data_IF_248745326665
#
_entry.id   IF_248745326665
#
_cell.length_a   1.000
_cell.length_b   1.000
_cell.length_c   1.000
_cell.angle_alpha   90.00
_cell.angle_beta   90.00
_cell.angle_gamma   90.00
#
_symmetry.space_group_name_H-M   'P 1'
#
loop_
_entity.id
_entity.type
_entity.pdbx_description
1 polymer ?
#
# COMPACT_ATOMS: atom_id res chain seq x y z
N UNK A 1 -8.85 9.30 14.39
CA UNK A 1 -8.39 8.44 15.39
C UNK A 1 -8.35 9.75 16.51
N UNK A 2 -8.90 9.42 17.93
CA UNK A 2 -8.43 10.34 18.78
C UNK A 2 -7.06 10.82 18.83
N UNK A 3 -7.04 12.07 19.26
CA UNK A 3 -6.07 13.06 19.59
C UNK A 3 -5.23 12.62 20.62
N UNK A 4 -6.19 11.87 21.63
CA UNK A 4 -4.97 11.04 22.84
C UNK A 4 -3.55 9.86 22.18
N UNK A 5 -3.99 9.17 21.18
CA UNK A 5 -2.94 8.33 20.47
C UNK A 5 -1.79 9.16 20.01
N UNK A 6 -1.50 10.35 20.03
CA UNK A 6 -0.53 11.01 19.20
C UNK A 6 0.78 11.86 20.45
N UNK A 7 1.99 10.67 19.59
CA UNK A 7 3.10 11.34 20.96
C UNK A 7 3.24 13.31 20.82
N UNK A 8 3.95 13.42 22.41
CA UNK A 8 4.00 14.94 22.34
C UNK A 8 5.00 15.49 21.26
N UNK A 9 4.17 16.11 20.61
CA UNK A 9 4.86 16.66 19.42
C UNK A 9 4.52 16.18 17.95
N UNK A 10 4.06 15.22 18.14
CA UNK A 10 3.23 14.20 17.07
C UNK A 10 1.95 14.89 16.16
N UNK A 11 2.28 15.35 14.84
CA UNK A 11 0.99 15.85 13.85
C UNK A 11 0.47 14.93 12.87
N UNK A 12 -0.45 15.16 13.42
CA UNK A 12 -1.79 14.18 11.96
C UNK A 12 -1.57 14.96 10.75
N UNK A 13 -0.86 14.08 9.58
CA UNK A 13 -0.59 14.68 8.51
C UNK A 13 -1.78 13.93 7.49
N UNK A 14 -2.40 13.05 7.50
CA UNK A 14 -3.31 12.26 6.53
C UNK A 14 -3.77 11.34 7.06
N UNK A 15 -4.91 10.81 7.05
CA UNK A 15 -5.86 9.46 7.40
C UNK A 15 -6.16 8.80 6.08
N UNK A 16 -5.99 7.60 5.88
CA UNK A 16 -7.24 6.84 5.26
C UNK A 16 -8.70 7.07 5.34
N UNK A 17 -9.77 6.96 4.53
CA UNK A 17 -10.89 6.24 4.20
C UNK A 17 -11.22 5.31 5.48
N UNK A 18 -11.73 5.30 6.40
CA UNK A 18 -12.26 4.67 7.66
C UNK A 18 -11.15 4.10 8.67
N UNK A 19 -10.15 5.38 8.58
CA UNK A 19 -8.88 5.23 9.10
C UNK A 19 -8.10 3.50 9.83
N UNK A 20 -7.72 3.43 8.58
CA UNK A 20 -7.06 2.03 8.47
C UNK A 20 -5.50 2.19 8.31
N UNK A 21 -5.69 3.65 7.83
CA UNK A 21 -4.18 4.39 8.03
C UNK A 21 -3.94 5.40 8.38
N UNK A 22 -3.21 6.03 9.29
CA UNK A 22 -2.87 6.96 9.75
C UNK A 22 -1.33 7.59 9.60
N UNK A 23 -1.17 8.61 8.56
CA UNK A 23 0.48 9.24 8.42
C UNK A 23 0.04 10.36 9.68
N UNK A 24 1.62 10.42 10.23
CA UNK A 24 2.07 11.46 11.41
C UNK A 24 3.47 11.90 10.75
N UNK A 25 3.75 12.99 11.78
CA UNK A 25 4.93 13.32 11.08
C UNK A 25 6.16 12.20 11.78
N UNK A 26 5.88 11.37 12.19
CA UNK A 26 7.12 10.66 12.97
C UNK A 26 6.65 8.95 12.82
N UNK A 27 5.64 8.79 12.38
CA UNK A 27 4.92 7.60 11.89
C UNK A 27 4.02 7.37 11.15
N UNK A 28 4.01 6.07 10.55
CA UNK A 28 2.92 5.21 9.85
C UNK A 28 2.43 4.48 10.76
N UNK A 29 1.11 4.52 10.97
CA UNK A 29 0.05 3.23 11.22
C UNK A 29 -0.84 2.69 10.94
N UNK A 30 -1.15 1.57 10.79
CA UNK A 30 -1.98 0.59 10.19
C UNK A 30 -2.83 0.14 11.32
N UNK A 31 -4.15 0.02 11.31
CA UNK A 31 -5.05 -0.72 12.30
C UNK A 31 -6.23 -1.06 11.20
N UNK A 32 -6.37 -2.41 10.92
CA UNK A 32 -7.35 -3.49 10.30
C UNK A 32 -7.82 -4.07 11.09
N UNK A 33 -9.24 -4.46 11.14
CA UNK A 33 -9.84 -5.10 12.40
C UNK A 33 -10.84 -6.23 11.19
N UNK A 34 -10.88 -7.38 10.97
CA UNK A 34 -11.27 -7.94 10.37
C UNK A 34 -11.86 -9.19 11.29
N UNK A 35 -13.34 -9.63 10.89
CA UNK A 35 -14.11 -10.70 11.70
C UNK A 35 -12.94 -11.70 12.94
N UNK A 36 -12.61 -11.74 14.29
CA UNK A 36 -11.72 -12.51 14.87
C UNK A 36 -10.41 -12.20 14.57
N UNK A 37 -10.28 -10.93 14.33
CA UNK A 37 -9.00 -10.61 13.58
C UNK A 37 -8.62 -8.97 14.02
N UNK A 38 -7.61 -8.73 14.82
CA UNK A 38 -7.22 -7.25 14.92
C UNK A 38 -5.43 -7.19 14.19
N UNK A 39 -5.27 -6.38 13.53
CA UNK A 39 -3.96 -6.34 12.47
C UNK A 39 -3.67 -4.74 13.22
N UNK A 40 -2.77 -4.26 14.59
CA UNK A 40 -1.62 -3.01 14.30
C UNK A 40 -0.74 -3.08 14.19
N UNK A 41 -0.12 -2.31 13.70
CA UNK A 41 1.22 -2.18 12.60
C UNK A 41 1.67 -0.39 12.89
N UNK A 42 2.63 -0.28 13.15
CA UNK A 42 3.25 1.24 13.79
C UNK A 42 4.72 0.92 13.35
N UNK A 43 5.37 2.23 11.89
CA UNK A 43 6.09 1.98 11.38
C UNK A 43 6.40 3.26 11.93
N UNK A 44 7.73 3.77 12.40
CA UNK A 44 8.67 5.33 12.05
C UNK A 44 8.90 5.28 10.97
N UNK A 45 8.68 6.41 10.43
CA UNK A 45 9.21 7.10 9.07
C UNK A 45 10.90 7.11 8.85
N UNK A 46 11.27 7.27 9.77
CA UNK A 46 13.20 6.49 9.38
C UNK A 46 13.09 5.35 9.38
N UNK A 47 12.58 4.72 10.18
CA UNK A 47 12.75 3.17 9.54
C UNK A 47 12.16 2.25 8.38
N UNK A 48 11.32 3.15 7.14
CA UNK A 48 10.56 2.82 6.08
C UNK A 48 11.89 2.39 5.27
N UNK A 49 12.02 1.81 5.01
CA UNK A 49 13.28 1.10 3.68
C UNK A 49 12.44 0.56 2.20
N UNK A 50 11.20 0.79 1.98
CA UNK A 50 10.46 0.79 0.71
C UNK A 50 9.33 0.99 1.17
N UNK A 51 8.39 1.56 0.03
CA UNK A 51 6.87 1.96 -0.40
C UNK A 51 7.42 1.16 -1.49
N UNK A 52 6.06 0.31 -2.18
CA UNK A 52 5.89 -0.68 -2.71
C UNK A 52 4.61 -0.75 -3.19
N UNK A 53 4.06 -0.71 -4.89
CA UNK A 53 2.53 -0.56 -5.32
C UNK A 53 2.73 -1.49 -6.09
N UNK A 54 1.84 -2.70 -5.51
CA UNK A 54 1.86 -4.61 -6.10
C UNK A 54 0.41 -4.62 -6.42
N UNK A 55 0.01 -5.37 -7.85
CA UNK A 55 -0.91 -5.51 -8.00
C UNK A 55 -1.10 -7.09 -8.08
N UNK A 56 -2.00 -7.76 -7.77
CA UNK A 56 -2.51 -8.95 -7.24
C UNK A 56 -3.56 -8.97 -8.65
N UNK A 57 -3.73 -10.27 -9.44
CA UNK A 57 -4.50 -10.82 -10.06
C UNK A 57 -4.38 -12.17 -10.56
N UNK A 58 -5.74 -12.79 -10.62
CA UNK A 58 -5.72 -14.13 -10.56
C UNK A 58 -6.15 -14.80 -12.55
N UNK A 59 -4.84 -14.57 -12.85
CA UNK A 59 -4.59 -14.94 -14.31
C UNK A 59 -5.81 -16.42 -14.80
N UNK A 60 -5.51 -17.35 -14.12
CA UNK A 60 -6.32 -18.31 -14.47
C UNK A 60 -7.64 -18.20 -14.50
N UNK A 61 -8.51 -17.11 -14.06
CA UNK A 61 -9.75 -17.65 -14.05
C UNK A 61 -10.28 -16.84 -15.81
N UNK A 62 -9.03 -16.09 -16.08
CA UNK A 62 -9.39 -15.56 -17.32
C UNK A 62 -8.98 -16.65 -18.88
N UNK A 63 -7.68 -17.70 -18.47
CA UNK A 63 -7.64 -18.84 -19.31
C UNK A 63 -8.52 -20.07 -18.83
N UNK A 64 -9.41 -20.12 -17.99
CA UNK A 64 -10.93 -20.82 -18.28
C UNK A 64 -11.91 -20.36 -18.71
N UNK A 65 -11.80 -18.84 -18.12
CA UNK A 65 -13.03 -18.10 -19.55
C UNK A 65 -12.96 -18.50 -20.86
N UNK A 66 -11.15 -18.28 -21.31
CA UNK A 66 -11.19 -18.39 -22.51
C UNK A 66 -11.32 -19.92 -23.29
N UNK A 67 -11.21 -20.59 -22.40
CA UNK A 67 -10.75 -22.49 -23.13
C UNK A 67 -12.67 -22.52 -22.76
N UNK A 68 -13.61 -22.26 -21.93
CA UNK A 68 -15.09 -21.92 -21.96
C UNK A 68 -15.65 -21.77 -23.15
N UNK A 69 -15.36 -20.47 -23.87
CA UNK A 69 -15.54 -19.94 -25.17
C UNK A 69 -15.29 -20.55 -26.24
N UNK A 70 -13.95 -21.00 -25.73
CA UNK A 70 -13.44 -21.42 -27.60
C UNK A 70 -14.49 -22.94 -27.77
N UNK A 71 -14.44 -23.47 -26.75
CA UNK A 71 -15.05 -25.13 -26.36
C UNK A 71 -16.22 -24.57 -27.14
N UNK A 72 -17.19 -23.49 -26.47
CA UNK A 72 -18.36 -23.05 -26.42
C UNK A 72 -19.12 -23.16 -28.39
N UNK A 73 -17.45 -21.92 -28.91
CA UNK A 73 -17.90 -21.98 -30.12
C UNK A 73 -17.08 -22.66 -31.43
N UNK A 74 -16.68 -23.64 -30.94
CA UNK A 74 -15.86 -24.88 -31.90
C UNK A 74 -17.33 -25.93 -32.06
N UNK A 75 -18.02 -26.17 -30.84
CA UNK A 75 -18.97 -27.27 -30.47
C UNK A 75 -20.49 -26.65 -31.25
N UNK A 76 -20.34 -24.68 -31.30
CA UNK A 76 -21.70 -24.67 -32.04
C UNK A 76 -21.55 -24.47 -33.50
N UNK A 77 -19.91 -24.77 -33.70
CA UNK A 77 -19.93 -24.78 -35.57
C UNK A 77 -19.86 -25.67 -36.35
N UNK A 78 -19.78 -27.23 -35.61
CA UNK A 78 -19.61 -28.26 -35.59
C UNK A 78 -21.06 -29.08 -35.91
N UNK A 79 -22.01 -28.95 -34.83
CA UNK A 79 -23.16 -29.60 -34.76
C UNK A 79 -24.31 -28.66 -35.23
N UNK A 80 -25.01 -29.50 -35.65
CA UNK A 80 -26.51 -28.53 -35.89
C UNK A 80 -27.18 -29.14 -35.13
N UNK A 81 -26.30 -28.42 -33.55
CA UNK A 81 -27.48 -28.44 -31.80
C UNK A 81 -28.24 -26.97 -32.24
N UNK A 82 -28.80 -27.36 -31.20
CA UNK A 82 -29.80 -25.82 -31.81
C UNK A 82 -29.58 -25.03 -30.69
N UNK A 83 -29.53 -23.72 -31.78
CA UNK A 83 -28.90 -23.29 -30.91
C UNK A 83 -28.73 -22.00 -29.28
N UNK A 84 -29.66 -22.79 -28.39
CA UNK A 84 -29.60 -22.95 -27.14
C UNK A 84 -28.11 -23.40 -26.41
N UNK A 85 -27.30 -24.43 -27.12
CA UNK A 85 -26.05 -24.77 -26.89
C UNK A 85 -25.06 -23.67 -26.84
N UNK A 86 -24.81 -22.97 -28.24
CA UNK A 86 -24.22 -22.28 -27.91
C UNK A 86 -24.34 -21.24 -27.38
N UNK A 87 -25.45 -20.43 -26.91
CA UNK A 87 -25.74 -19.59 -25.73
C UNK A 87 -25.35 -20.23 -24.73
N UNK A 88 -25.16 -21.36 -23.99
CA UNK A 88 -25.17 -21.81 -22.69
C UNK A 88 -23.77 -21.79 -22.65
N UNK A 89 -22.52 -21.78 -23.49
CA UNK A 89 -20.60 -21.82 -23.03
C UNK A 89 -20.30 -20.06 -23.19
N UNK A 90 -20.91 -19.20 -23.91
CA UNK A 90 -19.97 -18.29 -24.08
C UNK A 90 -20.84 -17.31 -23.09
N UNK A 91 -21.70 -17.27 -22.71
CA UNK A 91 -22.00 -16.74 -21.03
C UNK A 91 -21.36 -16.65 -20.16
N UNK A 92 -21.08 -18.26 -19.53
CA UNK A 92 -20.08 -18.40 -18.50
C UNK A 92 -18.91 -17.71 -19.27
N UNK A 93 -18.09 -17.90 -20.01
CA UNK A 93 -16.91 -17.17 -20.33
C UNK A 93 -16.88 -15.80 -20.16
N UNK A 94 -17.86 -15.18 -20.76
CA UNK A 94 -17.81 -13.79 -20.54
C UNK A 94 -18.27 -13.00 -19.45
N UNK A 95 -18.96 -14.00 -18.14
CA UNK A 95 -19.03 -13.98 -16.66
C UNK A 95 -17.50 -13.91 -16.44
N UNK A 96 -16.68 -14.47 -16.38
CA UNK A 96 -15.49 -15.43 -15.97
C UNK A 96 -14.08 -14.00 -16.05
N UNK A 97 -14.42 -13.51 -17.85
CA UNK A 97 -13.83 -12.73 -17.88
C UNK A 97 -14.34 -11.43 -17.15
N UNK A 98 -15.79 -10.66 -17.03
CA UNK A 98 -15.71 -9.44 -16.51
C UNK A 98 -15.01 -9.85 -14.53
N UNK A 99 -15.71 -11.12 -14.19
CA UNK A 99 -14.68 -11.68 -12.58
C UNK A 99 -13.39 -11.12 -12.41
N UNK A 100 -12.79 -11.52 -13.40
CA UNK A 100 -11.19 -11.00 -13.79
C UNK A 100 -11.12 -9.99 -13.65
N UNK A 101 -11.51 -8.74 -14.53
CA UNK A 101 -11.59 -7.68 -14.25
C UNK A 101 -12.09 -7.28 -12.96
N UNK A 102 -13.28 -7.59 -12.25
CA UNK A 102 -13.53 -7.32 -10.75
C UNK A 102 -12.23 -7.74 -9.87
N UNK A 103 -12.06 -8.84 -10.00
CA UNK A 103 -10.80 -9.73 -8.69
C UNK A 103 -9.51 -8.87 -9.20
N UNK A 104 -9.29 -7.89 -9.36
CA UNK A 104 -7.68 -7.57 -9.70
C UNK A 104 -8.05 -6.82 -8.75
N UNK A 105 -6.64 -7.03 -8.13
CA UNK A 105 -6.71 -5.37 -6.70
C UNK A 105 -5.27 -5.33 -6.58
N UNK A 106 -5.20 -3.51 -6.51
CA UNK A 106 -4.19 -2.96 -5.92
C UNK A 106 -3.86 -2.91 -4.90
N UNK A 107 -2.35 -3.70 -4.06
CA UNK A 107 -2.04 -3.41 -3.23
C UNK A 107 -0.83 -2.19 -2.65
N UNK A 108 -0.85 -1.82 -1.85
CA UNK A 108 0.29 -0.81 -1.14
C UNK A 108 0.71 -1.86 0.29
N UNK A 109 2.68 -1.78 -0.44
CA UNK A 109 3.62 -2.08 0.68
C UNK A 109 4.28 -1.51 1.42
N UNK A 110 4.26 -1.12 2.31
CA UNK A 110 5.23 -0.40 3.24
C UNK A 110 6.21 -1.11 4.12
N UNK A 111 7.34 -1.45 3.62
CA UNK A 111 8.99 -2.26 3.93
C UNK A 111 9.09 -1.22 5.53
N UNK A 112 10.10 -2.02 6.57
CA UNK A 112 10.65 -1.56 7.53
C UNK A 112 11.98 -2.18 7.37
N UNK A 113 13.43 -1.46 7.45
CA UNK A 113 14.49 -2.05 7.79
C UNK A 113 14.41 -3.03 9.33
N UNK A 114 13.89 -4.37 8.62
CA UNK A 114 14.05 -5.64 9.91
C UNK A 114 12.63 -5.92 10.64
N UNK A 115 11.58 -5.26 10.24
CA UNK A 115 10.28 -5.61 10.45
C UNK A 115 9.15 -6.05 9.52
N UNK A 116 8.06 -6.13 10.05
CA UNK A 116 7.02 -6.75 9.48
C UNK A 116 6.16 -5.51 8.35
N UNK A 117 6.37 -6.16 7.38
CA UNK A 117 5.39 -4.92 5.87
C UNK A 117 4.32 -4.87 6.44
N UNK A 118 4.06 -3.74 6.29
CA UNK A 118 2.36 -2.92 6.23
C UNK A 118 1.89 -2.98 5.25
N UNK A 119 1.15 -4.48 4.99
CA UNK A 119 -0.02 -4.68 3.27
C UNK A 119 -1.26 -3.80 3.67
N UNK A 120 -1.88 -3.41 2.78
CA UNK A 120 -2.90 -2.55 2.92
C UNK A 120 -3.64 -2.67 1.22
N UNK A 121 -5.09 -3.21 1.30
CA UNK A 121 -5.29 -3.27 0.60
C UNK A 121 -5.96 -1.77 0.09
N UNK A 122 -6.30 -1.29 -1.16
CA UNK A 122 -6.40 0.01 -1.91
C UNK A 122 -7.50 -0.11 -2.62
N UNK A 123 -8.81 -0.62 -2.01
CA UNK A 123 -10.04 -0.96 -3.06
C UNK A 123 -10.90 -0.03 -2.53
N UNK A 124 -11.35 0.63 -4.08
CA UNK A 124 -11.83 1.68 -4.39
C UNK A 124 -10.70 3.09 -4.46
N UNK A 125 -9.54 3.11 -3.93
CA UNK A 125 -8.48 4.39 -4.31
C UNK A 125 -8.30 4.25 -5.69
N UNK A 126 -8.19 5.58 -6.41
CA UNK A 126 -8.07 5.37 -7.88
C UNK A 126 -5.94 5.97 -8.00
N UNK A 127 -5.84 5.29 -8.78
CA UNK A 127 -4.03 4.59 -9.08
C UNK A 127 -3.68 6.61 -9.10
N UNK A 128 -4.17 7.29 -9.06
CA UNK A 128 -3.50 9.21 -8.62
C UNK A 128 -3.70 9.14 -7.10
N UNK A 129 -4.97 8.33 -6.15
CA UNK A 129 -4.50 8.93 -5.10
C UNK A 129 -3.93 7.45 -4.42
N UNK A 130 -3.26 6.76 -4.90
CA UNK A 130 -2.07 5.87 -4.10
C UNK A 130 -0.93 6.59 -4.28
N UNK A 131 -0.72 7.03 -5.99
CA UNK A 131 0.79 7.94 -5.87
C UNK A 131 0.52 9.08 -4.86
N UNK A 132 -0.36 9.82 -4.59
CA UNK A 132 -0.62 11.21 -3.80
C UNK A 132 0.07 10.93 -2.36
N UNK A 133 -0.90 9.44 -1.99
CA UNK A 133 -0.56 9.12 -0.22
C UNK A 133 0.97 9.09 -0.36
N UNK A 134 1.78 8.14 -1.78
CA UNK A 134 2.98 7.61 -1.45
C UNK A 134 3.81 8.51 -1.22
N UNK A 135 3.79 10.09 -2.22
CA UNK A 135 4.22 11.19 -2.43
C UNK A 135 4.37 11.83 -1.16
N UNK A 136 3.29 12.00 -0.27
CA UNK A 136 3.14 12.43 1.25
C UNK A 136 3.93 11.90 1.92
N UNK A 137 3.92 10.35 2.23
CA UNK A 137 4.48 9.51 2.94
C UNK A 137 6.03 10.20 2.80
N UNK A 138 6.59 9.95 1.55
CA UNK A 138 8.11 9.88 1.27
C UNK A 138 8.41 11.76 1.56
N UNK A 139 8.04 12.59 1.57
CA UNK A 139 7.54 13.91 1.96
C UNK A 139 7.57 13.93 3.15
N UNK A 140 6.98 13.71 4.06
CA UNK A 140 6.89 13.26 5.14
C UNK A 140 8.69 12.55 5.97
N UNK A 141 8.98 11.79 5.42
CA UNK A 141 10.26 10.60 5.71
C UNK A 141 11.09 11.44 5.71
N UNK A 142 11.13 12.66 4.01
CA UNK A 142 12.38 13.49 3.69
C UNK A 142 12.59 15.11 4.95
N UNK A 143 11.45 15.47 5.39
CA UNK A 143 11.25 16.63 6.35
C UNK A 143 11.31 16.28 8.11
N UNK A 144 11.51 14.56 8.04
CA UNK A 144 11.93 13.85 9.19
C UNK A 144 13.37 14.07 9.47
N UNK A 145 13.72 13.33 8.41
CA UNK A 145 15.57 13.17 8.22
C UNK A 145 16.22 14.61 8.23
N UNK A 146 15.54 15.72 7.57
CA UNK A 146 16.70 17.14 7.47
C UNK A 146 16.15 17.28 9.25
N UNK A 147 15.11 17.23 9.61
CA UNK A 147 15.38 17.33 11.59
C UNK A 147 15.95 16.81 11.99
N UNK A 148 16.02 15.78 11.69
CA UNK A 148 16.84 15.06 13.07
C UNK A 148 18.60 15.00 11.97
N UNK A 149 18.81 15.70 10.81
CA UNK A 149 20.16 15.72 11.20
C UNK A 149 20.35 17.40 11.15
N UNK A 150 19.54 18.34 11.70
CA UNK A 150 19.39 19.57 12.11
C UNK A 150 20.20 19.51 13.72
N UNK A 151 19.09 18.62 14.12
CA UNK A 151 19.50 18.53 15.52
C UNK A 151 20.51 17.81 16.10
N UNK A 152 21.21 16.80 15.16
CA UNK A 152 22.36 16.26 15.17
C UNK A 152 23.26 16.71 14.98
N UNK A 153 23.17 18.16 14.39
CA UNK A 153 24.13 19.18 14.50
C UNK A 153 23.91 20.26 15.57
N UNK A 154 23.22 20.40 15.66
CA UNK A 154 23.33 21.21 16.91
C UNK A 154 23.21 21.02 18.42
N UNK A 155 23.62 19.11 18.72
CA UNK A 155 24.19 18.48 19.51
C UNK A 155 25.31 18.95 19.64
N UNK A 156 26.01 18.20 18.42
CA UNK A 156 27.45 18.30 17.91
C UNK A 156 28.22 19.83 17.98
N UNK A 157 27.34 20.87 17.93
CA UNK A 157 28.06 21.60 17.76
C UNK A 157 28.00 22.68 20.04
N UNK A 158 26.91 22.33 20.65
CA UNK A 158 26.80 22.37 21.75
C UNK A 158 27.68 21.66 22.82
N UNK A 159 27.93 20.67 22.21
CA UNK A 159 29.06 19.43 23.25
C UNK A 159 30.51 19.75 22.72
N UNK A 160 31.09 20.10 21.70
CA UNK A 160 32.69 20.91 21.38
C UNK A 160 33.13 21.14 22.37
N UNK A 161 34.35 21.08 22.86
CA UNK A 161 34.72 21.30 24.32
C UNK A 161 35.62 22.42 23.53
N UNK A 162 34.94 23.71 24.25
CA UNK A 162 35.71 24.93 23.80
C UNK A 162 37.27 24.66 24.12
N UNK A 163 38.16 23.98 23.13
CA UNK A 163 39.63 24.00 24.10
C UNK A 163 40.27 24.85 24.35
N UNK A 164 40.24 25.27 25.74
CA UNK A 164 41.12 26.16 26.59
C UNK A 164 43.06 25.99 26.24
N UNK A 165 43.13 26.50 25.30
CA UNK A 165 44.86 26.32 24.61
C UNK A 165 44.55 27.43 23.73
N UNK A 166 45.00 28.23 24.51
CA UNK A 166 45.99 29.65 23.68
C UNK A 166 47.43 29.31 24.00
N UNK A 167 47.82 29.10 22.98
CA UNK A 167 49.31 29.16 23.41
C UNK A 167 49.82 30.71 23.47
N UNK A 168 50.33 30.68 24.88
CA UNK A 168 51.04 31.44 25.51
C UNK A 168 51.99 31.89 24.51
N UNK A 169 52.48 33.05 23.88
CA UNK A 169 53.53 33.25 23.60
C UNK A 169 54.38 34.24 23.85
#
# INVERSE_FOLDING_TARGET
>A
MHQDQLLKGEILLSYSDEEIITLTTHRVRYKSKSWGQSKFISIMLEKISSLQVVYISYPFLLIIGIIMSIMGFVTGLTNNYSSGIMSLSIIPGVVFAIAYFITRKHICVISSDGGAPIIFKTEGMSAENITEIMDKVELAKNNRMVQLQSLQYDINNRYVPKCPFSPSA
#
